data_IF_990862865803
#
_entry.id   IF_990862865803
#
_cell.length_a   1.000
_cell.length_b   1.000
_cell.length_c   1.000
_cell.angle_alpha   90.00
_cell.angle_beta   90.00
_cell.angle_gamma   90.00
#
_symmetry.space_group_name_H-M   'P 1'
#
loop_
_entity.id
_entity.type
_entity.pdbx_description
1 polymer ?
#
# COMPACT_ATOMS: atom_id res chain seq x y z
N UNK A 1 23.78 28.11 -8.82
CA UNK A 1 23.63 26.20 -7.98
C UNK A 1 24.76 26.16 -7.93
N UNK A 2 25.58 25.76 -6.31
CA UNK A 2 26.58 25.46 -6.23
C UNK A 2 27.11 24.18 -6.22
N UNK A 3 25.77 23.44 -5.53
CA UNK A 3 25.81 21.90 -5.37
C UNK A 3 24.46 21.49 -5.68
N UNK A 4 24.55 20.37 -6.82
CA UNK A 4 23.22 19.88 -7.35
C UNK A 4 23.38 18.72 -6.11
N UNK A 5 21.83 18.45 -6.28
CA UNK A 5 21.23 17.16 -5.60
C UNK A 5 21.80 16.01 -5.64
N UNK A 6 22.00 15.56 -4.94
CA UNK A 6 22.88 13.87 -4.47
C UNK A 6 21.61 12.57 -4.87
N UNK A 7 20.23 12.91 -5.18
CA UNK A 7 19.70 12.02 -5.08
C UNK A 7 17.66 12.78 -4.89
N UNK A 8 16.54 11.85 -4.64
CA UNK A 8 15.70 12.27 -4.78
C UNK A 8 15.48 13.22 -2.87
N UNK A 9 16.37 12.55 -1.73
CA UNK A 9 16.57 13.16 -0.38
C UNK A 9 17.18 14.22 -0.22
N UNK A 10 17.67 15.08 -1.24
CA UNK A 10 18.63 15.70 -0.99
C UNK A 10 18.34 17.18 -1.70
N UNK A 11 18.47 18.25 -1.27
CA UNK A 11 18.03 19.93 -1.22
C UNK A 11 19.32 20.11 -2.01
N UNK A 12 18.97 20.65 -3.57
CA UNK A 12 19.77 21.40 -4.32
C UNK A 12 20.42 22.67 -3.74
N UNK A 13 21.52 22.85 -3.17
CA UNK A 13 21.97 24.54 -2.54
C UNK A 13 22.71 25.81 -3.66
N UNK A 14 21.79 26.99 -3.89
CA UNK A 14 22.22 27.91 -4.21
C UNK A 14 23.43 28.97 -3.68
N UNK A 15 24.43 29.70 -4.31
CA UNK A 15 24.66 30.61 -3.22
C UNK A 15 23.94 31.79 -2.88
N UNK A 16 23.92 32.15 -1.73
CA UNK A 16 23.24 33.26 -1.43
C UNK A 16 23.72 34.61 -1.43
N UNK A 17 24.71 34.68 -2.68
CA UNK A 17 24.98 36.11 -2.49
C UNK A 17 26.29 36.66 -1.82
N UNK A 18 25.90 36.32 -0.43
CA UNK A 18 26.56 36.97 0.58
C UNK A 18 27.92 36.47 1.06
N UNK A 19 28.23 35.06 0.50
CA UNK A 19 29.41 34.22 0.82
C UNK A 19 30.03 33.70 -0.08
N UNK A 20 31.26 33.16 -0.36
CA UNK A 20 31.68 32.53 -1.34
C UNK A 20 31.46 31.53 -1.09
N UNK A 21 31.50 30.97 0.06
CA UNK A 21 31.05 29.11 0.17
C UNK A 21 29.71 28.86 -0.12
N UNK A 22 29.42 27.81 -0.51
CA UNK A 22 28.27 27.17 -0.65
C UNK A 22 27.20 27.12 0.84
N UNK A 23 25.73 26.97 0.89
CA UNK A 23 25.35 26.71 2.60
C UNK A 23 26.15 25.26 2.44
N UNK A 24 25.23 25.01 4.03
CA UNK A 24 25.23 24.11 4.40
C UNK A 24 24.49 22.74 3.40
N UNK A 25 25.22 21.59 3.50
CA UNK A 25 24.44 20.80 2.92
C UNK A 25 22.61 20.12 3.72
N UNK A 26 21.78 20.32 3.03
CA UNK A 26 20.55 20.20 3.05
C UNK A 26 19.63 19.17 2.58
N UNK A 27 18.97 18.11 3.73
CA UNK A 27 18.60 16.74 3.22
C UNK A 27 16.69 16.77 3.36
N UNK A 28 16.48 16.51 2.94
CA UNK A 28 15.13 16.50 2.87
C UNK A 28 14.24 15.86 4.26
N UNK A 29 13.40 16.48 4.90
CA UNK A 29 13.06 15.94 6.28
C UNK A 29 12.16 14.71 6.16
N UNK A 30 12.08 13.55 7.35
CA UNK A 30 12.06 12.87 7.61
C UNK A 30 10.18 12.57 7.27
N UNK A 31 9.32 13.53 6.53
CA UNK A 31 8.14 13.73 6.42
C UNK A 31 7.87 14.01 4.49
N UNK A 32 9.28 14.17 3.56
CA UNK A 32 9.17 13.90 2.35
C UNK A 32 8.96 12.31 1.83
N UNK A 33 8.03 12.30 1.03
CA UNK A 33 7.95 11.35 0.56
C UNK A 33 8.78 11.42 -1.05
N UNK A 34 9.77 10.57 -1.06
CA UNK A 34 10.13 10.51 -2.41
C UNK A 34 10.29 9.32 -3.58
N UNK A 35 9.50 8.25 -2.73
CA UNK A 35 8.50 7.55 -3.81
C UNK A 35 7.33 7.32 -3.32
N UNK A 36 6.00 7.62 -4.03
CA UNK A 36 4.64 7.55 -3.83
C UNK A 36 4.58 6.29 -4.33
N UNK A 37 3.42 5.64 -3.25
CA UNK A 37 2.83 4.35 -3.78
C UNK A 37 2.16 3.77 -4.94
N UNK A 38 2.48 2.93 -5.64
CA UNK A 38 2.06 2.35 -6.84
C UNK A 38 0.46 1.73 -7.17
N UNK A 39 0.25 1.58 -5.90
CA UNK A 39 -1.11 0.37 -5.62
C UNK A 39 -1.24 -0.20 -3.99
N UNK A 40 -2.64 -0.38 -3.91
CA UNK A 40 -3.29 -1.09 -2.91
C UNK A 40 -1.88 -1.78 -1.62
N UNK A 41 -0.94 -2.36 -2.51
CA UNK A 41 -0.11 -3.58 -1.67
C UNK A 41 1.36 -2.56 -1.58
N UNK A 42 1.59 -1.44 -1.71
CA UNK A 42 2.47 -0.80 -1.94
C UNK A 42 3.14 0.66 -1.17
N UNK A 43 4.16 0.80 -0.22
CA UNK A 43 4.26 1.45 0.84
C UNK A 43 4.53 2.33 0.02
N UNK A 44 4.67 4.29 0.41
CA UNK A 44 5.47 4.93 -0.06
C UNK A 44 6.72 5.60 0.61
N UNK A 45 7.58 5.42 0.14
CA UNK A 45 9.06 5.70 0.71
C UNK A 45 9.00 7.14 0.88
N UNK A 46 9.44 7.50 2.61
CA UNK A 46 10.01 9.02 2.62
C UNK A 46 11.21 9.18 3.16
N UNK A 47 12.31 10.14 2.67
CA UNK A 47 13.48 10.96 3.08
C UNK A 47 13.74 10.54 4.55
N UNK A 48 14.53 9.52 5.06
CA UNK A 48 14.92 9.76 6.53
C UNK A 48 15.53 11.23 6.95
N UNK A 49 15.52 12.14 6.44
CA UNK A 49 16.51 13.60 7.45
C UNK A 49 17.49 13.21 7.10
N UNK A 50 18.33 12.13 7.00
CA UNK A 50 19.58 11.48 6.81
C UNK A 50 20.43 11.25 5.78
N UNK A 51 19.86 10.66 5.15
CA UNK A 51 20.38 10.34 3.58
C UNK A 51 19.76 11.00 2.58
N UNK A 52 20.77 10.97 1.49
CA UNK A 52 20.41 11.75 0.19
C UNK A 52 19.43 10.88 -0.64
N UNK A 53 19.14 9.74 -0.42
CA UNK A 53 18.72 8.57 -1.42
C UNK A 53 17.34 8.49 -0.63
N UNK A 54 16.46 8.17 -1.35
CA UNK A 54 15.26 7.65 -1.40
C UNK A 54 15.64 6.06 -0.72
N UNK A 55 14.81 5.48 0.43
CA UNK A 55 15.21 4.12 0.55
C UNK A 55 14.72 3.31 -0.22
N UNK A 56 14.88 2.01 -0.12
CA UNK A 56 14.35 1.14 -1.29
C UNK A 56 12.79 1.16 -1.08
N UNK A 57 12.63 0.38 -2.34
CA UNK A 57 11.15 -0.29 -2.47
C UNK A 57 10.59 -1.04 -1.14
N UNK A 58 9.58 -0.82 -0.72
CA UNK A 58 9.32 -1.66 0.24
C UNK A 58 7.78 -2.09 -0.13
N UNK A 59 7.01 -3.45 -0.21
CA UNK A 59 5.53 -3.99 -0.48
C UNK A 59 5.42 -4.53 0.87
N UNK A 60 3.88 -3.99 1.07
CA UNK A 60 3.04 -4.81 2.00
C UNK A 60 3.67 -6.54 2.33
N UNK A 61 3.42 -6.34 3.46
CA UNK A 61 3.89 -8.22 3.47
C UNK A 61 2.72 -8.96 3.78
N UNK A 62 2.74 -10.37 3.26
CA UNK A 62 1.11 -11.77 2.93
C UNK A 62 0.35 -11.38 3.83
N UNK A 63 0.61 -11.08 5.18
CA UNK A 63 -0.63 -10.44 5.94
C UNK A 63 -1.26 -8.78 6.36
N UNK A 64 -0.96 -8.41 5.41
CA UNK A 64 -1.78 -7.20 4.88
C UNK A 64 -2.93 -7.18 3.71
N UNK A 65 -4.10 -6.93 4.86
CA UNK A 65 -5.57 -7.13 3.73
C UNK A 65 -5.26 -5.85 3.24
N UNK A 66 -5.27 -5.79 1.55
CA UNK A 66 -5.63 -4.61 0.92
C UNK A 66 -6.84 -4.41 0.04
N UNK A 67 -7.71 -5.77 0.67
CA UNK A 67 -9.49 -5.58 0.17
C UNK A 67 -10.03 -6.00 1.40
N UNK A 68 -11.01 -6.04 2.50
CA UNK A 68 -11.78 -6.56 2.91
C UNK A 68 -13.24 -7.23 2.71
N UNK A 69 -13.45 -7.98 3.06
CA UNK A 69 -14.65 -8.90 2.58
C UNK A 69 -15.61 -7.83 2.83
N UNK A 70 -16.77 -8.06 2.22
CA UNK A 70 -18.08 -6.94 2.39
C UNK A 70 -19.11 -7.60 2.32
N UNK A 71 -19.56 -9.40 2.85
CA UNK A 71 -20.24 -9.71 3.15
C UNK A 71 -19.68 -11.57 2.90
N UNK A 72 -20.88 -12.37 3.69
CA UNK A 72 -20.52 -13.31 4.33
C UNK A 72 -19.82 -14.42 3.19
N UNK A 73 -20.25 -14.32 1.68
CA UNK A 73 -20.04 -14.82 1.11
C UNK A 73 -18.51 -13.94 -0.03
N UNK A 74 -17.99 -13.26 0.79
CA UNK A 74 -16.85 -12.70 0.28
C UNK A 74 -15.76 -13.52 1.05
N UNK A 75 -14.45 -13.09 0.52
CA UNK A 75 -13.20 -13.10 1.34
C UNK A 75 -11.86 -12.37 1.49
N UNK A 76 -11.14 -11.55 2.28
CA UNK A 76 -10.22 -10.58 2.49
C UNK A 76 -9.45 -11.40 1.09
N UNK A 77 -8.94 -10.53 0.43
CA UNK A 77 -7.55 -10.40 -0.25
C UNK A 77 -6.62 -9.54 0.92
N UNK A 78 -5.73 -10.60 0.83
CA UNK A 78 -4.01 -10.36 1.24
C UNK A 78 -2.84 -9.94 -0.23
N UNK A 79 -1.95 -8.63 0.19
CA UNK A 79 -1.22 -8.86 -0.55
C UNK A 79 -0.13 -9.95 -0.88
N UNK A 80 0.61 -10.17 -1.64
CA UNK A 80 1.77 -11.41 -2.00
C UNK A 80 2.39 -11.08 -1.46
N UNK A 81 3.42 -10.06 -0.96
CA UNK A 81 4.44 -9.28 -0.40
C UNK A 81 5.57 -8.92 -1.81
N UNK A 82 5.16 -9.38 -2.94
CA UNK A 82 5.88 -9.38 -4.30
C UNK A 82 5.04 -8.06 -5.36
N UNK A 83 3.91 -7.79 -5.22
CA UNK A 83 3.10 -7.48 -5.88
C UNK A 83 2.80 -6.04 -5.94
N UNK A 84 2.70 -5.15 -6.44
CA UNK A 84 2.20 -3.11 -5.85
C UNK A 84 0.60 -3.72 -6.02
N UNK A 85 0.25 -4.25 -6.69
CA UNK A 85 -1.62 -3.88 -6.87
C UNK A 85 -2.19 -5.21 -5.89
N UNK A 86 -3.26 -5.56 -5.34
CA UNK A 86 -3.65 -6.12 -4.54
C UNK A 86 -4.48 -7.08 -5.55
N UNK A 87 -4.10 -8.61 -5.08
CA UNK A 87 -5.36 -9.39 -6.06
C UNK A 87 -6.95 -9.14 -6.02
N UNK A 88 -7.30 -9.86 -7.78
CA UNK A 88 -8.45 -9.69 -7.90
C UNK A 88 -8.97 -10.40 -7.09
N UNK A 89 -10.67 -9.64 -6.36
CA UNK A 89 -11.78 -9.78 -6.09
C UNK A 89 -12.14 -11.29 -5.75
N UNK A 90 -11.80 -12.20 -4.88
CA UNK A 90 -12.76 -13.77 -4.95
C UNK A 90 -13.43 -13.37 -3.80
N UNK A 91 -14.43 -14.80 -3.62
CA UNK A 91 -15.53 -14.66 -3.41
C UNK A 91 -15.72 -16.67 -2.55
N UNK A 92 -16.20 -16.49 -1.48
CA UNK A 92 -16.51 -18.08 -1.05
C UNK A 92 -16.50 -19.00 -1.93
N UNK A 93 -16.87 -20.13 -2.21
CA UNK A 93 -17.24 -21.27 -3.31
C UNK A 93 -18.76 -21.14 -3.49
N UNK A 94 -19.14 -22.42 -3.86
CA UNK A 94 -20.85 -21.99 -4.08
C UNK A 94 -21.24 -23.59 -3.11
N UNK A 95 -20.21 -24.30 -2.48
CA UNK A 95 -20.21 -25.16 -1.58
C UNK A 95 -20.46 -24.39 -0.19
N UNK A 96 -19.82 -22.60 -0.05
CA UNK A 96 -19.69 -22.70 1.41
C UNK A 96 -20.84 -21.85 1.99
N UNK A 97 -21.23 -22.76 3.01
CA UNK A 97 -22.56 -21.94 3.69
C UNK A 97 -22.70 -20.58 4.63
N UNK A 98 -23.00 -20.20 3.70
CA UNK A 98 -23.60 -18.52 4.50
C UNK A 98 -24.63 -18.15 5.11
N UNK A 99 -25.86 -19.35 5.39
CA UNK A 99 -26.58 -19.24 6.22
C UNK A 99 -26.93 -20.39 6.68
N UNK A 100 -27.30 -20.70 7.66
CA UNK A 100 -27.28 -22.30 7.98
C UNK A 100 -29.04 -22.07 7.96
N UNK A 101 -29.90 -22.97 8.35
CA UNK A 101 -31.24 -23.20 8.00
C UNK A 101 -31.81 -23.59 10.18
N UNK A 102 -32.75 -22.43 9.74
CA UNK A 102 -33.21 -22.38 11.18
C UNK A 102 -34.93 -22.90 11.71
N UNK A 103 -34.87 -23.85 10.95
CA UNK A 103 -35.60 -25.27 11.15
C UNK A 103 -35.85 -25.68 10.02
N UNK A 104 -37.19 -27.08 10.77
CA UNK A 104 -37.53 -28.25 9.49
C UNK A 104 -37.95 -27.83 7.63
N UNK A 105 -38.56 -25.73 7.86
CA UNK A 105 -39.47 -25.56 7.00
C UNK A 105 -38.28 -24.21 5.98
N UNK A 106 -37.07 -24.36 6.67
CA UNK A 106 -36.38 -23.05 6.16
C UNK A 106 -34.64 -24.06 4.99
N UNK A 107 -34.62 -23.48 4.25
CA UNK A 107 -33.35 -24.29 3.78
C UNK A 107 -31.64 -23.57 3.92
N UNK A 108 -30.57 -24.29 3.93
CA UNK A 108 -29.75 -24.01 4.06
C UNK A 108 -29.57 -22.68 2.48
N UNK A 109 -28.48 -21.58 2.75
CA UNK A 109 -28.38 -20.37 1.88
C UNK A 109 -26.78 -21.12 1.72
N UNK A 110 -26.48 -21.19 0.21
CA UNK A 110 -24.93 -21.05 -0.25
C UNK A 110 -24.49 -20.05 -0.64
N UNK A 111 -23.13 -20.28 -0.65
CA UNK A 111 -22.88 -18.81 -1.93
C UNK A 111 -22.87 -18.75 -3.15
N UNK A 112 -22.72 -17.88 -4.17
CA UNK A 112 -23.01 -18.41 -5.48
C UNK A 112 -21.55 -18.69 -5.86
N UNK A 113 -20.78 -18.29 -5.21
CA UNK A 113 -19.16 -18.40 -5.59
C UNK A 113 -18.66 -16.80 -6.86
N UNK A 114 -19.83 -15.56 -6.78
CA UNK A 114 -19.78 -14.21 -7.63
C UNK A 114 -20.06 -13.45 -6.88
N UNK A 115 -20.98 -13.26 -5.64
CA UNK A 115 -21.82 -12.31 -4.87
C UNK A 115 -20.74 -12.29 -3.60
N UNK A 116 -20.52 -11.06 -3.06
CA UNK A 116 -20.79 -10.77 -1.69
C UNK A 116 -21.61 -11.32 -0.53
N UNK A 117 -23.39 -10.94 -0.99
CA UNK A 117 -24.16 -11.64 -0.64
C UNK A 117 -24.56 -13.36 -0.57
N UNK A 118 -25.25 -13.24 0.94
CA UNK A 118 -25.85 -15.07 0.66
C UNK A 118 -27.38 -14.72 -0.21
N UNK A 119 -27.33 -15.80 -0.69
CA UNK A 119 -28.86 -15.56 -1.81
C UNK A 119 -30.14 -15.47 -0.99
#
# INVERSE_FOLDING_TARGET
>A
MCRSSGGDCDIEEYCTGSNVNCPTDLLQPSTHICRSSEGDCDISEYCSGSNATCPENVLHPTTYVCRSSQGDCDIDEYCSGQNVTCPSDTFQPSTHVCRSSGGDCDIVEYCSGNNVTCP
#
